data_IF_967322781108
#
_entry.id   IF_967322781108
#
_cell.length_a   1.000
_cell.length_b   1.000
_cell.length_c   1.000
_cell.angle_alpha   90.00
_cell.angle_beta   90.00
_cell.angle_gamma   90.00
#
_symmetry.space_group_name_H-M   'P 1'
#
loop_
_entity.id
_entity.type
_entity.pdbx_description
1 polymer ?
#
# COMPACT_ATOMS: atom_id res chain seq x y z
N UNK A 1 20.81 26.40 -5.41
CA UNK A 1 19.86 26.52 -4.76
C UNK A 1 18.58 25.75 -5.25
N UNK A 2 18.14 26.01 -6.19
CA UNK A 2 17.01 25.04 -6.76
C UNK A 2 17.03 23.72 -6.46
N UNK A 3 18.38 23.29 -7.75
CA UNK A 3 18.44 21.22 -7.25
C UNK A 3 19.07 20.86 -6.46
N UNK A 4 19.50 21.75 -5.36
CA UNK A 4 19.75 21.06 -4.03
C UNK A 4 18.40 21.25 -2.99
N UNK A 5 17.49 21.84 -3.46
CA UNK A 5 16.20 21.53 -2.99
C UNK A 5 15.51 20.51 -3.25
N UNK A 6 15.63 20.29 -4.20
CA UNK A 6 14.93 19.01 -5.09
C UNK A 6 15.26 18.00 -4.87
N UNK A 7 17.29 17.74 -4.73
CA UNK A 7 17.58 16.80 -4.41
C UNK A 7 16.96 16.35 -3.01
N UNK A 8 17.16 17.25 -1.72
CA UNK A 8 16.54 16.70 -0.49
C UNK A 8 14.99 16.53 -0.52
N UNK A 9 14.01 16.99 -1.50
CA UNK A 9 12.94 16.48 -1.46
C UNK A 9 12.54 14.82 -2.07
N UNK A 10 13.85 14.30 -3.24
CA UNK A 10 13.80 13.58 -3.82
C UNK A 10 14.32 12.39 -2.62
N UNK A 11 15.21 12.80 -1.78
CA UNK A 11 16.33 12.21 -0.71
C UNK A 11 14.47 11.55 0.76
N UNK A 12 14.20 12.92 1.18
CA UNK A 12 13.51 12.28 1.92
C UNK A 12 12.38 11.61 1.41
N UNK A 13 11.42 11.79 0.63
CA UNK A 13 10.57 11.37 -0.13
C UNK A 13 10.67 9.64 -0.42
N UNK A 14 11.99 9.61 -1.33
CA UNK A 14 12.53 7.91 -1.04
C UNK A 14 12.26 7.19 0.50
N UNK A 15 12.42 7.50 1.50
CA UNK A 15 12.15 7.14 2.94
C UNK A 15 10.96 7.06 3.39
N UNK A 16 10.47 8.58 3.09
CA UNK A 16 8.93 8.67 3.21
C UNK A 16 8.40 7.31 2.55
N UNK A 17 8.50 7.51 1.20
CA UNK A 17 7.37 6.26 0.54
C UNK A 17 7.93 4.97 0.98
N UNK A 18 9.07 4.69 1.46
CA UNK A 18 9.83 3.49 1.75
C UNK A 18 9.13 2.76 3.29
N UNK A 19 8.94 3.83 4.43
CA UNK A 19 8.33 3.73 5.60
C UNK A 19 6.70 3.99 5.49
N UNK A 20 6.17 4.88 5.48
CA UNK A 20 4.93 5.32 5.43
C UNK A 20 4.13 4.25 5.39
N UNK A 21 3.68 3.86 4.58
CA UNK A 21 2.42 2.19 4.40
C UNK A 21 3.02 1.11 5.39
N UNK A 22 4.12 0.82 5.73
CA UNK A 22 3.97 0.17 7.42
C UNK A 22 3.21 0.39 8.49
N UNK A 23 3.27 1.77 8.28
CA UNK A 23 2.67 2.68 9.50
C UNK A 23 1.74 3.57 9.24
N UNK A 24 0.95 2.68 8.34
CA UNK A 24 -1.10 3.20 8.21
C UNK A 24 -1.03 4.29 7.30
N UNK A 25 0.33 5.45 6.88
CA UNK A 25 -0.15 6.49 6.41
C UNK A 25 0.03 6.42 4.94
N UNK A 26 -0.91 7.01 4.29
CA UNK A 26 -1.60 6.91 3.04
C UNK A 26 -1.30 7.97 1.98
N UNK A 27 -0.91 9.28 2.60
CA UNK A 27 -0.07 10.82 2.19
C UNK A 27 1.33 10.80 2.52
N UNK A 28 1.48 11.20 1.23
CA UNK A 28 3.29 11.58 1.54
C UNK A 28 3.99 13.10 1.57
N UNK A 29 3.03 13.67 0.82
CA UNK A 29 3.36 15.57 0.42
C UNK A 29 3.31 15.74 1.73
N UNK A 30 2.25 15.82 3.12
CA UNK A 30 2.41 16.74 4.37
C UNK A 30 4.01 15.93 4.94
N UNK A 31 4.46 14.97 4.89
CA UNK A 31 5.34 14.62 5.76
C UNK A 31 6.43 15.08 5.23
N UNK A 32 6.31 15.42 3.89
CA UNK A 32 7.87 15.43 3.13
C UNK A 32 7.47 17.26 3.60
N UNK A 33 6.93 17.88 3.48
CA UNK A 33 6.50 19.29 3.50
C UNK A 33 6.69 19.86 4.98
N UNK A 34 6.82 18.74 6.00
CA UNK A 34 7.26 18.83 7.72
C UNK A 34 8.62 18.77 7.10
N UNK A 35 9.21 17.92 6.92
CA UNK A 35 10.89 17.66 6.66
C UNK A 35 11.06 18.86 6.24
N UNK A 36 10.64 19.58 4.98
CA UNK A 36 10.85 21.07 4.49
C UNK A 36 11.20 22.44 5.80
N UNK A 37 9.93 22.13 6.15
CA UNK A 37 9.19 23.61 6.90
C UNK A 37 10.66 22.96 7.95
N UNK A 38 10.35 21.87 8.87
CA UNK A 38 11.04 21.88 10.48
C UNK A 38 12.48 21.79 10.37
N UNK A 39 13.09 21.28 9.15
CA UNK A 39 14.20 21.06 8.99
C UNK A 39 15.07 22.65 8.22
N UNK A 40 14.87 23.12 7.49
CA UNK A 40 14.92 24.40 6.70
C UNK A 40 15.91 24.06 5.48
N UNK A 41 15.40 22.85 4.89
CA UNK A 41 15.50 22.02 3.52
C UNK A 41 17.19 21.13 4.42
N UNK A 42 17.01 21.04 5.40
CA UNK A 42 17.82 19.73 5.67
C UNK A 42 19.53 20.75 6.40
N UNK A 43 19.36 21.92 6.29
CA UNK A 43 20.60 22.97 6.70
C UNK A 43 20.20 23.31 8.30
N UNK A 44 19.30 23.40 8.90
CA UNK A 44 19.05 23.43 10.20
C UNK A 44 20.40 22.77 10.82
N UNK A 45 20.96 23.04 11.95
CA UNK A 45 22.02 22.18 12.81
C UNK A 45 21.57 21.15 13.50
N UNK A 46 20.34 21.00 13.59
CA UNK A 46 19.13 19.79 13.76
C UNK A 46 19.08 18.79 13.19
N UNK A 47 19.36 18.98 11.92
CA UNK A 47 19.03 18.36 10.33
C UNK A 47 20.27 17.67 10.32
N UNK A 48 21.15 18.68 9.71
CA UNK A 48 22.40 18.58 9.36
C UNK A 48 23.56 17.70 10.19
N UNK A 49 23.63 18.11 11.55
CA UNK A 49 24.85 17.30 12.74
C UNK A 49 23.72 16.22 12.89
N UNK A 50 22.49 16.36 13.28
CA UNK A 50 21.76 15.50 14.01
C UNK A 50 20.67 14.26 13.61
N UNK A 51 20.88 14.46 12.58
CA UNK A 51 19.38 13.82 11.70
C UNK A 51 18.00 13.83 11.82
N UNK A 52 17.82 14.61 12.76
CA UNK A 52 15.99 15.05 12.72
C UNK A 52 15.66 16.10 12.21
N UNK A 53 15.11 15.74 11.33
CA UNK A 53 14.56 16.42 9.79
C UNK A 53 12.94 17.12 10.17
N UNK A 54 12.83 16.38 11.41
CA UNK A 54 10.90 16.91 11.91
C UNK A 54 11.01 17.67 13.45
N UNK A 55 12.01 17.91 13.72
CA UNK A 55 12.02 18.80 14.85
C UNK A 55 11.82 17.63 16.28
N UNK A 56 11.85 16.45 16.31
CA UNK A 56 11.34 14.99 17.25
C UNK A 56 12.53 16.06 18.31
N UNK A 57 11.42 15.82 19.36
CA UNK A 57 11.66 16.23 21.02
C UNK A 57 11.75 15.01 21.36
N UNK A 58 12.24 14.49 23.10
CA UNK A 58 12.95 13.44 23.14
C UNK A 58 11.79 12.65 24.22
N UNK A 59 10.97 13.96 24.46
CA UNK A 59 9.95 13.20 25.91
C UNK A 59 10.18 12.76 26.65
N UNK A 60 9.23 12.52 27.29
CA UNK A 60 9.51 11.24 28.76
C UNK A 60 10.15 9.87 28.22
N UNK A 61 9.40 9.13 27.05
CA UNK A 61 10.02 7.80 26.61
C UNK A 61 11.01 7.57 25.54
N UNK A 62 11.96 8.51 25.45
CA UNK A 62 13.22 8.53 24.58
C UNK A 62 14.20 8.02 25.45
N UNK A 63 14.90 6.60 24.70
CA UNK A 63 15.84 6.39 25.56
C UNK A 63 17.39 6.22 24.49
N UNK A 64 17.19 6.89 23.01
CA UNK A 64 18.39 6.91 22.28
C UNK A 64 18.98 8.33 22.97
N UNK A 65 20.17 8.63 21.66
CA UNK A 65 21.09 9.77 21.79
C UNK A 65 20.12 11.13 21.82
N UNK A 66 20.37 12.20 22.47
CA UNK A 66 19.93 13.43 22.71
C UNK A 66 20.92 14.33 22.64
N UNK A 67 20.38 15.74 21.88
CA UNK A 67 20.85 16.82 22.17
C UNK A 67 20.35 18.05 22.51
N UNK A 68 20.87 18.79 23.82
CA UNK A 68 19.92 20.00 24.03
C UNK A 68 19.76 21.45 23.67
N UNK A 69 19.36 21.73 22.63
CA UNK A 69 19.22 23.38 21.71
C UNK A 69 18.25 24.08 21.59
N UNK A 70 18.60 24.89 21.79
CA UNK A 70 17.36 26.30 22.11
C UNK A 70 16.62 26.02 21.06
N UNK A 71 15.46 25.84 21.38
CA UNK A 71 13.38 26.32 20.31
C UNK A 71 13.03 27.83 20.36
N UNK A 72 12.44 27.73 19.38
CA UNK A 72 11.17 28.74 19.61
C UNK A 72 9.77 28.21 19.58
N UNK A 73 8.60 28.36 20.35
CA UNK A 73 7.52 28.16 20.20
C UNK A 73 6.39 28.97 20.33
N UNK A 74 5.53 29.00 19.65
CA UNK A 74 4.46 30.17 19.76
C UNK A 74 3.12 29.45 20.26
N UNK A 75 2.78 30.17 21.76
CA UNK A 75 2.20 29.95 22.94
C UNK A 75 0.96 30.41 22.86
N UNK A 76 1.04 31.78 21.92
CA UNK A 76 0.33 32.98 21.52
C UNK A 76 0.57 33.25 20.41
N UNK A 77 -0.70 33.33 19.68
CA UNK A 77 -0.35 34.08 18.46
C UNK A 77 0.38 35.68 18.01
N UNK A 78 1.54 35.05 16.91
CA UNK A 78 2.23 36.47 17.32
C UNK A 78 3.54 36.23 18.19
N UNK A 79 3.57 35.39 19.21
CA UNK A 79 4.42 35.52 20.26
C UNK A 79 5.21 34.62 20.56
N UNK A 80 6.76 34.76 19.95
CA UNK A 80 7.82 33.47 20.34
C UNK A 80 8.22 33.30 21.10
N UNK A 81 8.65 32.53 22.10
CA UNK A 81 8.84 32.09 23.31
C UNK A 81 10.33 31.05 23.25
N UNK A 82 11.37 31.70 23.29
CA UNK A 82 12.68 30.75 23.07
C UNK A 82 12.75 30.04 24.36
N UNK A 83 12.46 28.85 24.33
CA UNK A 83 13.11 27.53 25.38
C UNK A 83 13.86 26.68 24.79
N UNK A 84 14.71 26.23 25.80
CA UNK A 84 15.75 24.79 25.48
C UNK A 84 15.05 23.28 25.42
N UNK A 85 15.17 22.79 24.98
CA UNK A 85 14.25 21.45 24.94
C UNK A 85 15.09 20.71 24.66
N UNK A 86 15.26 19.05 25.10
CA UNK A 86 15.97 17.43 24.01
C UNK A 86 15.62 17.30 22.92
N UNK A 87 16.40 17.20 22.00
CA UNK A 87 16.09 16.74 20.87
C UNK A 87 16.39 15.31 20.72
N UNK A 88 16.09 14.39 19.69
CA UNK A 88 16.07 13.13 19.76
C UNK A 88 17.29 13.26 18.64
N UNK A 89 18.04 12.59 18.36
CA UNK A 89 19.25 12.10 17.45
C UNK A 89 19.14 11.14 16.74
N UNK A 90 19.85 10.95 15.71
CA UNK A 90 19.90 9.82 14.63
C UNK A 90 20.79 9.61 14.01
N UNK A 91 21.24 8.56 13.74
CA UNK A 91 22.92 8.37 12.94
C UNK A 91 22.48 8.48 10.84
N UNK A 92 21.48 8.57 10.75
CA UNK A 92 21.20 8.67 9.23
C UNK A 92 20.17 9.28 8.86
N UNK A 93 19.94 9.94 7.29
CA UNK A 93 18.25 10.88 7.22
C UNK A 93 17.46 9.43 7.45
N UNK A 94 17.90 8.58 6.40
CA UNK A 94 16.72 7.32 6.87
C UNK A 94 16.34 7.24 8.03
N UNK A 95 17.28 6.97 9.49
CA UNK A 95 16.79 6.88 10.90
C UNK A 95 16.24 7.86 11.20
N UNK A 96 16.22 9.35 11.02
CA UNK A 96 15.47 9.89 10.85
C UNK A 96 14.01 10.22 10.71
N UNK A 97 13.94 9.65 9.00
CA UNK A 97 12.60 9.71 8.78
C UNK A 97 11.81 8.28 9.35
N UNK A 98 12.35 7.50 9.24
CA UNK A 98 11.86 6.34 10.33
C UNK A 98 11.69 6.78 11.85
N UNK A 99 11.97 7.61 12.43
CA UNK A 99 11.76 8.12 13.84
C UNK A 99 10.83 8.76 14.09
N UNK A 100 10.92 9.59 12.75
CA UNK A 100 8.88 10.01 12.96
C UNK A 100 8.20 9.56 12.54
N UNK A 101 8.35 8.20 11.84
CA UNK A 101 6.75 7.20 11.39
C UNK A 101 6.60 6.64 13.10
N UNK A 102 7.70 5.99 13.68
CA UNK A 102 8.03 5.82 15.01
C UNK A 102 7.23 6.58 15.68
N UNK A 103 7.19 8.05 15.87
CA UNK A 103 7.02 9.20 16.69
C UNK A 103 5.56 9.12 16.76
N UNK A 104 4.95 9.17 15.40
CA UNK A 104 3.27 9.45 15.30
C UNK A 104 3.01 8.15 15.30
N UNK A 105 3.42 6.77 15.94
CA UNK A 105 2.56 5.77 16.51
C UNK A 105 2.31 6.05 18.18
N UNK A 106 2.04 6.76 18.35
CA UNK A 106 2.13 7.69 20.24
C UNK A 106 0.34 7.39 20.07
N UNK A 107 -0.48 7.24 20.76
CA UNK A 107 -1.73 7.68 20.64
C UNK A 107 -2.65 8.63 20.34
N UNK A 108 -2.34 9.45 20.70
CA UNK A 108 -2.50 10.71 20.19
C UNK A 108 -2.95 10.90 18.65
N UNK A 109 -1.96 10.22 17.88
CA UNK A 109 -1.58 10.40 16.65
C UNK A 109 -2.48 9.40 15.80
N UNK A 110 -3.20 8.42 16.30
CA UNK A 110 -3.55 7.37 15.55
C UNK A 110 -4.59 7.57 14.31
N UNK A 111 -4.97 8.82 14.58
CA UNK A 111 -6.35 9.08 13.69
C UNK A 111 -5.25 9.27 12.47
N UNK A 112 -4.40 9.50 12.78
CA UNK A 112 -3.32 10.13 11.49
C UNK A 112 -3.95 8.78 9.97
N UNK A 113 -4.04 7.76 10.85
CA UNK A 113 -3.75 6.03 10.07
C UNK A 113 -5.07 6.23 8.77
N UNK A 114 -5.13 5.76 7.66
CA UNK A 114 -5.82 5.76 6.50
C UNK A 114 -6.03 7.86 5.72
N UNK A 115 -5.47 8.64 6.19
CA UNK A 115 -5.88 9.97 5.68
C UNK A 115 -5.06 9.75 4.28
N UNK A 116 -5.62 10.50 3.34
CA UNK A 116 -5.71 10.42 1.90
C UNK A 116 -5.46 12.19 1.55
N UNK A 117 -5.78 12.91 2.43
CA UNK A 117 -5.92 14.63 2.02
C UNK A 117 -4.56 15.18 2.61
N UNK A 118 -3.62 15.68 2.25
CA UNK A 118 -2.68 16.22 2.56
C UNK A 118 -3.31 17.73 3.69
N UNK A 119 -4.38 18.54 3.46
CA UNK A 119 -5.01 19.47 4.40
C UNK A 119 -5.42 18.50 5.43
N UNK A 120 -6.09 17.55 5.49
CA UNK A 120 -6.81 17.10 6.82
C UNK A 120 -5.98 16.34 7.41
N UNK A 121 -4.71 16.04 6.90
CA UNK A 121 -3.20 15.34 7.77
C UNK A 121 -2.56 16.57 8.50
N UNK A 122 -2.54 17.51 8.07
CA UNK A 122 -1.59 18.67 8.75
C UNK A 122 -2.62 19.16 9.77
N UNK A 123 -4.00 19.06 9.81
CA UNK A 123 -5.17 19.51 10.50
C UNK A 123 -5.05 18.84 11.86
N UNK A 124 -5.16 17.56 11.57
CA UNK A 124 -5.36 16.44 12.56
C UNK A 124 -3.74 16.66 12.83
N UNK A 125 -2.85 16.59 12.43
CA UNK A 125 -1.79 16.11 12.75
C UNK A 125 -1.00 17.28 14.28
N UNK A 126 -1.77 18.70 13.63
CA UNK A 126 -1.34 20.15 14.59
C UNK A 126 -2.38 19.84 15.52
N UNK A 127 -3.44 19.70 15.37
CA UNK A 127 -4.50 19.72 16.65
C UNK A 127 -3.90 18.05 17.95
N UNK A 128 -3.66 17.36 17.20
CA UNK A 128 -2.75 16.65 18.62
C UNK A 128 -1.68 17.36 19.35
N UNK A 129 -1.18 18.33 18.60
CA UNK A 129 -0.03 19.11 19.48
C UNK A 129 1.35 18.84 19.03
N UNK A 130 1.29 18.61 17.37
CA UNK A 130 2.59 18.42 16.82
C UNK A 130 3.36 19.37 16.91
N UNK A 131 2.64 20.33 16.39
CA UNK A 131 3.40 22.16 15.81
C UNK A 131 2.89 23.07 16.60
N UNK A 132 2.73 23.95 17.51
CA UNK A 132 2.03 25.18 18.14
C UNK A 132 2.12 25.83 17.18
N UNK A 133 2.67 26.31 15.76
CA UNK A 133 2.52 27.53 15.15
C UNK A 133 1.29 27.45 14.82
N UNK A 134 0.78 28.80 14.85
CA UNK A 134 -0.57 29.27 14.17
C UNK A 134 -0.96 28.89 12.66
N UNK A 135 0.34 29.19 11.96
CA UNK A 135 0.39 29.11 10.15
C UNK A 135 0.74 28.17 10.09
N UNK A 136 1.24 26.85 10.98
CA UNK A 136 2.27 25.81 10.36
C UNK A 136 1.31 24.88 9.42
N UNK A 137 -0.28 24.51 8.99
CA UNK A 137 -0.99 24.05 8.11
C UNK A 137 -0.73 24.93 6.87
N UNK A 138 -0.79 26.31 7.06
CA UNK A 138 -0.70 27.05 5.59
C UNK A 138 1.00 26.96 4.80
N UNK A 139 1.75 26.83 5.94
CA UNK A 139 3.09 27.34 5.57
C UNK A 139 3.07 26.24 4.99
N UNK A 140 3.18 24.59 5.45
CA UNK A 140 3.20 23.00 4.76
C UNK A 140 2.63 23.31 3.05
N UNK A 141 1.52 23.59 3.53
CA UNK A 141 0.77 23.59 2.21
C UNK A 141 1.33 24.66 1.41
N UNK A 142 1.41 25.63 1.77
CA UNK A 142 3.06 26.54 0.47
C UNK A 142 3.76 25.46 0.32
N UNK A 143 4.42 24.70 0.81
CA UNK A 143 5.64 24.03 0.32
C UNK A 143 5.20 23.00 -0.58
N UNK A 144 4.20 22.15 -0.39
CA UNK A 144 3.49 20.99 -1.11
C UNK A 144 2.74 21.64 -2.48
N UNK A 145 2.29 23.26 -2.51
CA UNK A 145 1.84 23.43 -3.89
C UNK A 145 3.08 24.24 -4.38
N UNK A 146 3.99 24.92 -4.08
CA UNK A 146 5.49 25.51 -4.46
C UNK A 146 6.13 24.59 -5.44
N UNK A 147 6.13 23.22 -4.91
CA UNK A 147 7.40 22.15 -4.95
C UNK A 147 6.24 21.01 -5.46
N UNK A 148 5.08 21.26 -6.40
CA UNK A 148 4.24 20.13 -6.65
C UNK A 148 4.11 18.76 -6.07
N UNK A 149 4.08 18.84 -4.55
CA UNK A 149 4.44 17.48 -3.69
C UNK A 149 2.93 16.46 -3.53
N UNK A 150 2.28 16.50 -4.12
CA UNK A 150 1.56 15.77 -4.26
C UNK A 150 1.33 14.61 -5.44
N UNK A 151 2.66 15.05 -6.36
CA UNK A 151 2.75 14.04 -7.20
C UNK A 151 3.44 12.87 -6.34
N UNK A 152 4.48 13.09 -4.76
CA UNK A 152 4.77 12.29 -4.20
C UNK A 152 3.50 11.23 -3.80
N UNK A 153 2.48 11.63 -3.58
CA UNK A 153 1.00 10.96 -3.22
C UNK A 153 0.18 10.40 -3.84
N UNK A 154 0.74 11.00 -5.36
CA UNK A 154 -0.11 9.97 -6.74
C UNK A 154 1.10 9.05 -6.85
N UNK A 155 2.19 8.79 -6.11
CA UNK A 155 3.12 7.84 -6.00
C UNK A 155 3.24 6.96 -4.53
N UNK A 156 2.68 7.52 -3.87
CA UNK A 156 2.18 6.99 -2.39
C UNK A 156 1.01 5.34 -2.02
N UNK A 157 0.45 5.59 -3.55
CA UNK A 157 0.27 4.37 -4.38
C UNK A 157 1.24 4.81 -5.88
N UNK A 158 2.64 4.47 -5.58
CA UNK A 158 2.65 3.95 -6.99
C UNK A 158 1.09 3.47 -7.43
N UNK A 159 0.67 3.93 -8.60
CA UNK A 159 0.18 3.61 -9.29
C UNK A 159 0.91 2.37 -9.91
N UNK A 160 1.40 1.12 -8.91
CA UNK A 160 1.50 0.06 -9.55
C UNK A 160 0.81 -0.25 -11.06
N UNK A 161 1.72 -0.09 -11.76
CA UNK A 161 1.10 0.29 -13.31
C UNK A 161 -0.01 -1.23 -13.76
N UNK A 162 -1.06 -0.82 -13.22
CA UNK A 162 -1.94 -2.06 -12.80
C UNK A 162 -2.14 -3.33 -13.83
N UNK A 163 -1.06 -3.59 -13.80
CA UNK A 163 -0.22 -4.68 -14.69
C UNK A 163 -0.31 -6.09 -14.17
N UNK A 164 -0.33 -6.97 -14.99
CA UNK A 164 -0.73 -8.17 -14.11
C UNK A 164 0.53 -8.92 -13.31
N UNK A 165 1.48 -8.48 -13.76
CA UNK A 165 2.77 -8.69 -13.16
C UNK A 165 2.67 -8.13 -11.56
N UNK A 166 1.75 -7.34 -11.40
CA UNK A 166 1.72 -6.16 -10.07
C UNK A 166 1.04 -6.88 -9.20
N UNK A 167 0.09 -7.59 -9.53
CA UNK A 167 -0.85 -8.94 -9.32
C UNK A 167 -0.07 -10.42 -8.47
N UNK A 168 0.77 -10.35 -9.99
CA UNK A 168 0.93 -11.50 -9.49
C UNK A 168 2.12 -11.54 -8.32
N UNK A 169 3.26 -10.55 -8.51
CA UNK A 169 4.29 -10.41 -7.23
C UNK A 169 3.40 -10.42 -6.19
N UNK A 170 2.12 -9.76 -5.46
CA UNK A 170 1.58 -9.64 -4.50
C UNK A 170 1.61 -11.16 -4.24
N UNK A 171 0.80 -12.26 -5.45
CA UNK A 171 0.72 -13.41 -5.33
C UNK A 171 1.73 -14.31 -4.59
N UNK A 172 2.57 -13.66 -5.29
CA UNK A 172 4.15 -14.44 -5.25
C UNK A 172 4.63 -14.26 -3.78
N UNK A 173 4.44 -13.00 -3.30
CA UNK A 173 4.98 -12.49 -2.02
C UNK A 173 4.40 -13.37 -0.96
N UNK A 174 3.36 -13.90 -0.81
CA UNK A 174 2.50 -14.57 0.00
C UNK A 174 2.58 -16.36 0.20
N UNK A 175 3.15 -16.96 -1.14
CA UNK A 175 3.49 -17.97 -1.24
C UNK A 175 4.15 -18.63 -0.03
N UNK A 176 3.14 -20.03 0.33
CA UNK A 176 3.32 -20.44 1.85
C UNK A 176 2.99 -19.79 2.96
N UNK A 177 2.26 -18.69 3.13
CA UNK A 177 1.16 -18.31 3.86
C UNK A 177 0.22 -19.13 4.54
N UNK A 178 0.12 -19.42 5.49
CA UNK A 178 -1.21 -20.69 5.51
C UNK A 178 -1.55 -20.46 7.04
N UNK A 179 -2.77 -21.72 7.47
CA UNK A 179 -3.34 -21.56 8.56
C UNK A 179 -2.44 -22.00 9.58
N UNK A 180 -1.20 -22.85 9.67
CA UNK A 180 -0.41 -23.34 10.05
C UNK A 180 0.86 -22.71 10.70
N UNK A 181 0.78 -21.08 10.07
CA UNK A 181 1.68 -20.10 10.84
C UNK A 181 0.81 -19.01 11.04
N UNK A 182 0.15 -19.14 10.49
CA UNK A 182 -1.00 -17.81 11.05
C UNK A 182 -1.18 -16.75 9.71
N UNK A 183 -0.07 -16.51 9.13
CA UNK A 183 -0.35 -15.26 7.91
C UNK A 183 -0.98 -15.23 6.92
N UNK A 184 -1.93 -15.76 6.82
CA UNK A 184 -3.32 -16.34 6.29
C UNK A 184 -4.05 -15.21 6.72
N UNK A 185 -3.60 -14.45 7.99
CA UNK A 185 -4.84 -13.62 9.10
C UNK A 185 -4.35 -12.67 8.07
N UNK A 186 -3.23 -11.99 7.72
CA UNK A 186 -2.98 -10.68 6.98
C UNK A 186 -3.38 -10.56 5.69
N UNK A 187 -3.57 -11.57 5.40
CA UNK A 187 -4.59 -11.74 3.98
C UNK A 187 -5.80 -11.25 4.09
N UNK A 188 -7.05 -11.94 4.98
CA UNK A 188 -8.33 -11.46 5.35
C UNK A 188 -8.60 -10.21 6.02
N UNK A 189 -7.27 -10.16 6.88
CA UNK A 189 -7.20 -8.51 7.80
C UNK A 189 -7.38 -7.29 6.50
N UNK A 190 -6.12 -7.64 5.63
CA UNK A 190 -6.28 -6.86 4.34
C UNK A 190 -7.62 -6.57 3.68
N UNK A 191 -8.33 -7.55 3.24
CA UNK A 191 -9.73 -7.52 2.61
C UNK A 191 -10.10 -6.54 3.48
N UNK A 192 -10.78 -7.17 4.98
CA UNK A 192 -11.55 -7.41 5.84
C UNK A 192 -11.47 -5.20 6.46
N UNK A 193 -10.49 -4.48 6.17
CA UNK A 193 -9.63 -3.31 5.97
C UNK A 193 -10.38 -2.22 5.02
N UNK A 194 -10.69 -2.79 3.97
CA UNK A 194 -10.94 -1.36 2.41
C UNK A 194 -12.98 -1.70 2.80
N UNK A 195 -13.31 -0.61 3.23
CA UNK A 195 -14.85 -0.62 3.51
C UNK A 195 -15.21 0.34 2.17
N UNK A 196 -16.62 0.28 1.47
CA UNK A 196 -17.60 -0.86 2.09
C UNK A 196 -17.24 -2.12 2.10
N UNK A 197 -17.57 -3.13 3.07
CA UNK A 197 -17.11 -4.70 2.33
C UNK A 197 -18.59 -5.18 1.52
N UNK A 198 -17.80 -6.26 0.48
CA UNK A 198 -18.80 -6.85 -0.40
C UNK A 198 -20.16 -7.63 0.18
N UNK A 199 -20.96 -7.29 0.08
CA UNK A 199 -22.35 -7.97 0.85
C UNK A 199 -22.70 -7.14 2.13
N UNK A 200 -21.64 -6.63 2.98
CA UNK A 200 -21.83 -6.27 4.17
C UNK A 200 -20.80 -6.76 5.35
N UNK A 201 -20.72 -7.81 5.02
CA UNK A 201 -19.72 -9.36 5.54
C UNK A 201 -18.24 -9.58 5.64
N UNK A 202 -17.52 -9.07 7.00
CA UNK A 202 -16.55 -9.45 7.52
C UNK A 202 -15.99 -10.65 7.30
N UNK A 203 -15.04 -11.32 6.60
CA UNK A 203 -14.14 -12.59 6.40
C UNK A 203 -13.73 -13.08 7.68
N UNK A 204 -14.29 -14.20 8.53
CA UNK A 204 -13.99 -14.18 9.50
C UNK A 204 -12.23 -15.77 9.26
N UNK A 205 -11.55 -15.66 10.20
CA UNK A 205 -10.24 -16.60 10.05
C UNK A 205 -10.49 -18.00 10.21
N UNK A 206 -12.29 -18.57 10.05
CA UNK A 206 -12.60 -19.98 9.98
C UNK A 206 -13.23 -20.19 8.76
N UNK A 207 -13.68 -18.95 7.83
CA UNK A 207 -14.01 -18.86 6.56
C UNK A 207 -13.34 -19.61 5.51
N UNK A 208 -13.32 -20.06 4.27
CA UNK A 208 -12.82 -20.32 3.26
C UNK A 208 -12.05 -18.99 2.40
N UNK A 209 -11.14 -18.75 2.25
CA UNK A 209 -10.44 -17.66 2.08
C UNK A 209 -9.78 -17.89 0.64
N UNK A 210 -10.27 -18.58 -0.62
CA UNK A 210 -9.24 -18.53 -1.70
C UNK A 210 -9.81 -17.57 -2.52
N UNK A 211 -11.22 -16.92 -2.44
CA UNK A 211 -11.74 -15.60 -3.19
C UNK A 211 -10.91 -14.49 -2.28
N UNK A 212 -11.42 -14.42 -1.07
CA UNK A 212 -10.28 -13.45 -0.27
C UNK A 212 -9.05 -12.84 -0.50
N UNK A 213 -8.52 -13.99 -1.45
CA UNK A 213 -6.99 -14.01 -1.84
C UNK A 213 -6.85 -13.47 -2.52
N UNK A 214 -7.81 -13.76 -3.34
CA UNK A 214 -7.76 -12.73 -4.92
C UNK A 214 -8.10 -11.59 -4.68
N UNK A 215 -9.25 -11.07 -4.55
CA UNK A 215 -9.51 -10.10 -3.96
C UNK A 215 -8.62 -9.14 -2.61
N UNK A 216 -7.83 -9.53 -2.09
CA UNK A 216 -6.85 -8.82 -1.20
C UNK A 216 -5.65 -8.72 -2.25
N UNK A 217 -5.43 -9.42 -3.01
CA UNK A 217 -4.19 -9.61 -3.96
C UNK A 217 -4.22 -8.12 -4.99
N UNK A 218 -5.69 -8.16 -5.31
CA UNK A 218 -6.09 -7.10 -6.13
C UNK A 218 -6.52 -5.61 -5.05
N UNK A 219 -6.81 -5.60 -4.15
CA UNK A 219 -6.27 -4.37 -3.30
C UNK A 219 -5.13 -4.38 -3.35
N UNK A 220 -3.88 -5.13 -2.51
CA UNK A 220 -2.40 -4.84 -2.61
C UNK A 220 -2.16 -4.12 -3.77
N UNK A 221 -2.28 -4.74 -4.99
CA UNK A 221 -1.95 -4.26 -6.16
C UNK A 221 -2.44 -2.42 -7.02
N UNK A 222 -3.75 -2.43 -6.24
CA UNK A 222 -4.15 -1.48 -6.75
C UNK A 222 -5.29 -1.61 -8.01
N UNK A 223 -5.21 -2.89 -7.81
CA UNK A 223 -5.96 -3.80 -9.19
C UNK A 223 -7.62 -3.80 -8.59
N UNK A 224 -8.17 -3.25 -7.42
CA UNK A 224 -9.71 -3.96 -7.07
C UNK A 224 -10.84 -3.00 -8.27
N UNK A 225 -10.62 -2.34 -9.11
CA UNK A 225 -11.28 -2.16 -10.31
C UNK A 225 -11.25 -2.85 -10.98
N UNK A 226 -10.14 -3.65 -11.47
CA UNK A 226 -10.20 -4.08 -12.75
C UNK A 226 -10.64 -5.86 -12.36
N UNK A 227 -10.59 -6.01 -11.25
CA UNK A 227 -10.79 -7.61 -10.75
C UNK A 227 -12.00 -7.65 -10.15
N UNK A 228 -12.36 -6.60 -9.33
CA UNK A 228 -13.76 -6.61 -8.29
C UNK A 228 -13.31 -7.04 -7.47
N UNK A 229 -14.01 -7.29 -6.32
CA UNK A 229 -13.85 -7.14 -4.50
C UNK A 229 -15.02 -8.13 -4.35
N UNK A 230 -14.45 -9.19 -3.90
CA UNK A 230 -15.57 -10.18 -3.48
C UNK A 230 -14.73 -11.28 -2.13
N UNK A 231 -15.50 -12.62 -1.30
CA UNK A 231 -15.35 -13.58 -0.83
C UNK A 231 -15.81 -14.74 -1.22
N UNK A 232 -16.58 -14.72 -2.09
CA UNK A 232 -17.38 -15.71 -2.37
C UNK A 232 -17.04 -16.05 -4.26
N UNK A 233 -16.66 -17.04 -4.51
CA UNK A 233 -16.35 -17.23 -6.23
C UNK A 233 -17.41 -17.20 -6.71
N UNK A 234 -18.62 -17.69 -6.68
CA UNK A 234 -19.88 -17.84 -8.21
C UNK A 234 -20.22 -16.12 -7.63
N UNK A 235 -20.07 -15.17 -6.67
CA UNK A 235 -20.38 -13.67 -6.35
C UNK A 235 -19.59 -13.27 -7.67
N UNK A 236 -17.76 -13.13 -7.40
CA UNK A 236 -17.26 -12.68 -8.11
C UNK A 236 -17.18 -12.80 -9.39
N UNK A 237 -17.65 -14.50 -10.10
CA UNK A 237 -18.04 -14.49 -11.65
C UNK A 237 -19.23 -13.42 -12.06
N UNK A 238 -19.90 -13.44 -11.02
CA UNK A 238 -21.62 -12.07 -11.33
C UNK A 238 -20.55 -11.19 -11.41
N UNK A 239 -19.49 -10.45 -10.62
CA UNK A 239 -18.64 -9.24 -11.27
C UNK A 239 -17.78 -9.48 -12.13
N UNK A 240 -17.15 -10.43 -12.59
CA UNK A 240 -16.44 -10.85 -13.53
C UNK A 240 -17.42 -10.43 -15.13
N UNK A 241 -18.66 -10.89 -15.30
CA UNK A 241 -19.68 -10.69 -15.90
C UNK A 241 -20.48 -9.08 -16.51
N UNK A 242 -20.20 -8.77 -15.18
CA UNK A 242 -20.45 -7.35 -15.05
C UNK A 242 -19.43 -6.44 -15.48
N UNK A 243 -18.34 -6.63 -15.67
CA UNK A 243 -16.91 -6.20 -15.54
C UNK A 243 -16.74 -6.35 -17.18
N UNK A 244 -17.48 -7.32 -18.33
CA UNK A 244 -17.20 -7.71 -19.29
C UNK A 244 -15.91 -8.68 -19.39
N UNK A 245 -15.19 -8.77 -18.75
CA UNK A 245 -14.12 -9.70 -18.34
C UNK A 245 -14.31 -11.48 -18.31
N UNK A 246 -15.64 -11.62 -18.46
CA UNK A 246 -15.50 -13.31 -17.86
C UNK A 246 -15.81 -13.98 -19.18
N UNK A 247 -14.96 -14.94 -19.57
CA UNK A 247 -14.70 -15.96 -20.12
C UNK A 247 -14.89 -17.25 -20.03
N UNK A 248 -16.57 -17.88 -20.21
CA UNK A 248 -16.97 -19.20 -19.91
C UNK A 248 -16.39 -20.04 -20.75
N UNK A 249 -14.74 -20.33 -20.45
CA UNK A 249 -14.32 -21.42 -21.60
C UNK A 249 -12.99 -21.73 -20.62
N UNK A 250 -13.31 -22.87 -19.92
CA UNK A 250 -11.89 -23.28 -19.94
C UNK A 250 -10.77 -24.00 -20.63
N UNK A 251 -11.25 -23.92 -21.89
CA UNK A 251 -10.27 -24.74 -22.56
C UNK A 251 -9.47 -23.67 -23.64
N UNK A 252 -9.56 -22.50 -23.50
CA UNK A 252 -8.83 -20.73 -23.79
C UNK A 252 -7.05 -21.46 -23.51
N UNK A 253 -6.71 -20.98 -23.97
CA UNK A 253 -4.91 -20.57 -23.89
C UNK A 253 -4.83 -18.89 -22.72
N UNK A 254 -5.42 -19.35 -21.21
CA UNK A 254 -4.98 -17.97 -20.80
C UNK A 254 -3.60 -17.10 -20.64
N UNK A 255 -3.58 -16.01 -20.91
CA UNK A 255 -2.38 -15.13 -20.06
C UNK A 255 -1.80 -14.85 -18.41
N UNK A 256 -1.11 -14.68 -18.11
CA UNK A 256 -0.05 -14.23 -17.18
C UNK A 256 -1.16 -13.09 -16.23
N UNK A 257 -1.50 -13.07 -14.88
CA UNK A 257 -2.46 -12.38 -14.44
C UNK A 257 -4.02 -12.71 -14.81
N UNK A 258 -4.47 -13.55 -15.65
CA UNK A 258 -5.99 -13.67 -15.98
C UNK A 258 -6.17 -14.22 -14.32
N UNK A 259 -7.71 -14.79 -13.82
CA UNK A 259 -8.12 -15.57 -12.86
C UNK A 259 -8.56 -16.39 -13.54
N UNK A 260 -8.31 -17.84 -12.74
CA UNK A 260 -8.63 -19.04 -13.23
C UNK A 260 -9.79 -19.11 -11.75
N UNK A 261 -11.24 -19.61 -12.77
CA UNK A 261 -11.83 -20.69 -11.67
C UNK A 261 -12.41 -21.57 -12.06
N UNK A 262 -12.52 -22.77 -10.88
CA UNK A 262 -12.94 -23.97 -10.91
C UNK A 262 -14.40 -24.44 -10.63
N UNK A 263 -14.92 -25.40 -11.07
CA UNK A 263 -15.20 -26.10 -10.59
C UNK A 263 -15.38 -27.59 -10.53
N UNK A 264 -15.52 -28.01 -8.77
CA UNK A 264 -15.39 -29.46 -8.77
C UNK A 264 -16.03 -30.47 -8.77
N UNK A 265 -17.27 -29.80 -9.89
CA UNK A 265 -18.16 -31.30 -9.70
C UNK A 265 -18.17 -31.58 -10.86
N UNK A 266 -17.83 -31.24 -11.86
CA UNK A 266 -17.77 -32.04 -12.84
C UNK A 266 -16.26 -31.90 -14.04
N UNK A 267 -15.90 -32.54 -14.38
CA UNK A 267 -14.50 -33.09 -14.42
C UNK A 267 -14.48 -33.40 -16.69
N UNK A 268 -15.41 -32.01 -16.78
CA UNK A 268 -15.60 -32.41 -18.48
C UNK A 268 -15.78 -31.03 -18.65
N UNK A 269 -15.12 -30.79 -20.23
CA UNK A 269 -15.38 -29.54 -20.96
C UNK A 269 -16.74 -29.69 -22.12
N UNK A 270 -17.80 -28.66 -22.25
CA UNK A 270 -17.75 -27.10 -21.49
C UNK A 270 -18.08 -27.85 -19.88
N UNK A 271 -17.69 -26.74 -18.91
CA UNK A 271 -17.73 -26.41 -17.89
C UNK A 271 -18.31 -25.48 -17.29
N UNK A 272 -19.66 -25.58 -16.81
CA UNK A 272 -20.83 -24.42 -16.72
C UNK A 272 -21.05 -24.61 -15.16
N UNK A 273 -20.90 -25.59 -14.29
CA UNK A 273 -20.80 -25.36 -13.53
C UNK A 273 -21.11 -24.55 -11.97
N UNK A 274 -21.03 -24.87 -10.74
CA UNK A 274 -21.06 -24.15 -10.01
C UNK A 274 -19.76 -23.59 -9.65
N UNK A 275 -18.72 -22.16 -9.20
CA UNK A 275 -17.50 -21.68 -8.76
C UNK A 275 -17.59 -22.27 -7.41
N UNK A 276 -16.36 -23.21 -7.47
CA UNK A 276 -15.91 -23.79 -6.29
C UNK A 276 -14.59 -22.95 -5.95
N UNK A 277 -13.39 -23.03 -6.57
CA UNK A 277 -12.25 -22.31 -6.24
C UNK A 277 -11.63 -21.51 -6.76
N UNK A 278 -10.73 -20.88 -7.10
CA UNK A 278 -10.04 -19.42 -7.85
C UNK A 278 -8.66 -19.43 -7.02
N UNK A 279 -8.35 -18.86 -8.50
CA UNK A 279 -6.75 -18.21 -8.10
C UNK A 279 -6.21 -17.31 -9.56
N UNK A 280 -4.91 -17.05 -9.22
CA UNK A 280 -4.36 -16.33 -10.30
C UNK A 280 -3.70 -16.99 -11.57
N UNK A 281 -3.48 -17.13 -12.55
CA UNK A 281 -2.43 -17.79 -13.84
C UNK A 281 -0.92 -17.16 -13.50
N UNK A 282 -0.05 -17.92 -13.11
CA UNK A 282 1.16 -17.10 -12.86
C UNK A 282 1.75 -17.38 -14.71
N UNK A 283 1.97 -19.00 -14.87
CA UNK A 283 2.16 -18.50 -16.44
C UNK A 283 1.76 -20.07 -17.35
N UNK A 284 1.51 -19.86 -18.51
CA UNK A 284 1.25 -21.19 -19.24
C UNK A 284 3.05 -21.39 -20.26
N UNK A 285 3.01 -22.36 -20.05
CA UNK A 285 4.02 -23.14 -20.60
C UNK A 285 3.90 -25.01 -20.73
N UNK A 286 4.35 -24.84 -22.11
CA UNK A 286 4.24 -26.71 -22.52
C UNK A 286 3.13 -27.79 -22.25
N UNK A 287 2.36 -26.60 -22.65
CA UNK A 287 0.71 -27.31 -22.37
C UNK A 287 -0.07 -27.52 -20.85
N UNK A 288 0.52 -26.64 -20.10
CA UNK A 288 0.79 -26.58 -18.68
C UNK A 288 0.57 -25.00 -18.16
N UNK A 289 -1.03 -24.73 -17.68
CA UNK A 289 -0.78 -23.85 -16.59
C UNK A 289 -0.53 -23.62 -15.05
N UNK A 290 0.26 -22.71 -14.95
CA UNK A 290 0.27 -22.71 -13.23
C UNK A 290 0.02 -21.90 -12.99
N UNK A 291 -1.36 -21.98 -11.47
CA UNK A 291 -1.63 -21.00 -10.44
C UNK A 291 -1.22 -20.77 -9.58
N UNK A 292 -1.15 -19.70 -9.18
CA UNK A 292 -1.34 -19.47 -7.51
C UNK A 292 -2.60 -19.50 -6.69
N UNK A 293 -2.87 -19.94 -5.96
CA UNK A 293 -4.06 -20.07 -5.36
C UNK A 293 -3.98 -19.40 -3.49
N UNK A 294 -5.00 -18.90 -2.95
CA UNK A 294 -5.26 -18.98 -1.92
C UNK A 294 -5.88 -20.46 -1.59
N UNK A 295 -5.81 -20.33 -0.23
CA UNK A 295 -6.27 -21.63 0.84
C UNK A 295 -6.46 -23.04 0.12
N UNK A 296 -5.44 -22.81 -0.90
CA UNK A 296 -5.31 -24.63 -1.23
C UNK A 296 -4.24 -25.49 -0.65
N UNK A 297 -4.89 -26.15 0.05
CA UNK A 297 -4.80 -27.18 1.21
C UNK A 297 -4.38 -26.19 2.52
N UNK A 298 -5.05 -24.91 2.93
CA UNK A 298 -4.83 -24.55 3.85
C UNK A 298 -3.82 -23.67 3.41
N UNK A 299 -3.58 -23.09 2.15
CA UNK A 299 -1.88 -22.14 2.21
C UNK A 299 -2.07 -21.16 0.86
N UNK A 300 -1.43 -20.64 0.33
CA UNK A 300 -1.00 -20.33 -0.86
C UNK A 300 -0.04 -20.64 -1.34
N UNK A 301 -0.67 -21.24 -2.30
CA UNK A 301 0.61 -22.44 -3.42
C UNK A 301 0.12 -22.23 -4.68
N UNK A 302 1.14 -23.05 -5.30
CA UNK A 302 0.91 -23.37 -6.40
C UNK A 302 0.13 -24.18 -7.03
N UNK A 303 -0.67 -24.49 -7.75
CA UNK A 303 -0.87 -26.07 -8.69
C UNK A 303 -0.25 -25.63 -10.31
N UNK A 304 -0.26 -26.83 -10.92
CA UNK A 304 0.19 -27.23 -12.35
C UNK A 304 -0.75 -27.92 -12.52
N UNK A 305 -1.15 -27.88 -13.66
CA UNK A 305 -2.47 -28.61 -14.15
C UNK A 305 -2.36 -28.49 -16.09
N UNK A 306 -2.88 -29.27 -16.72
CA UNK A 306 -3.17 -29.44 -18.41
C UNK A 306 -3.55 -27.73 -18.91
N UNK A 307 -3.74 -27.69 -19.81
CA UNK A 307 -4.66 -26.81 -20.53
C UNK A 307 -5.86 -27.62 -20.61
N UNK A 308 -6.98 -26.90 -20.76
CA UNK A 308 -8.33 -27.16 -20.40
C UNK A 308 -8.56 -28.53 -19.65
N UNK A 309 -8.06 -28.44 -18.58
CA UNK A 309 -8.55 -29.65 -17.39
C UNK A 309 -10.06 -29.28 -16.91
N UNK A 310 -10.60 -30.33 -17.51
CA UNK A 310 -11.77 -30.64 -17.05
C UNK A 310 -12.91 -29.90 -16.11
N UNK A 311 -12.10 -29.46 -14.76
CA UNK A 311 -12.35 -28.47 -13.67
C UNK A 311 -12.24 -27.37 -13.97
N UNK A 312 -11.19 -26.46 -14.71
CA UNK A 312 -11.47 -25.10 -15.26
C UNK A 312 -12.74 -24.42 -15.42
N UNK A 313 -13.76 -23.97 -14.98
CA UNK A 313 -15.17 -23.51 -15.68
C UNK A 313 -14.55 -22.23 -16.53
N UNK A 314 -13.63 -21.24 -16.43
CA UNK A 314 -13.37 -20.45 -16.79
C UNK A 314 -12.25 -19.30 -16.45
N UNK A 315 -12.08 -18.53 -17.77
CA UNK A 315 -11.41 -17.50 -16.70
C UNK A 315 -11.96 -15.69 -16.88
N UNK A 316 -10.91 -14.99 -15.94
CA UNK A 316 -11.54 -13.47 -15.91
C UNK A 316 -10.15 -13.28 -16.73
N UNK A 317 -9.87 -12.02 -17.92
CA UNK A 317 -9.32 -11.24 -17.96
C UNK A 317 -9.48 -9.95 -17.72
N UNK A 318 -8.78 -9.65 -16.23
CA UNK A 318 -9.10 -8.30 -16.50
C UNK A 318 -8.47 -7.09 -17.20
N UNK A 319 -8.68 -5.84 -17.54
CA UNK A 319 -8.00 -5.03 -18.62
C UNK A 319 -6.58 -4.49 -18.05
N UNK A 320 -5.42 -4.95 -17.79
CA UNK A 320 -4.08 -4.18 -17.50
C UNK A 320 -3.94 -3.52 -18.16
N UNK A 321 -2.77 -2.73 -17.42
CA UNK A 321 -2.14 -1.54 -17.81
C UNK A 321 -0.68 -2.56 -18.89
N UNK A 322 -0.54 -2.23 -19.91
CA UNK A 322 0.84 -2.70 -20.41
C UNK A 322 1.69 -2.51 -20.04
N UNK A 323 3.18 -3.33 -19.82
CA UNK A 323 4.34 -2.94 -18.83
C UNK A 323 4.87 -1.60 -20.00
N UNK A 324 5.35 -1.26 -19.66
CA UNK A 324 6.05 0.32 -20.32
C UNK A 324 7.59 -0.07 -21.07
N UNK A 325 7.91 -1.15 -21.19
CA UNK A 325 8.97 -1.67 -21.84
C UNK A 325 8.48 -2.47 -23.26
N UNK A 326 6.71 -2.85 -23.57
CA UNK A 326 6.79 -3.10 -24.36
C UNK A 326 6.10 -2.53 -25.90
N UNK A 327 6.73 -1.19 -25.88
CA UNK A 327 6.09 0.05 -27.04
C UNK A 327 7.67 0.44 -27.25
N UNK A 328 8.70 -0.75 -27.44
CA UNK A 328 9.77 -0.29 -28.05
C UNK A 328 10.43 -1.25 -29.19
N UNK A 329 9.61 -1.35 -30.60
CA UNK A 329 10.07 -2.64 -30.82
C UNK A 329 8.85 -2.76 -32.19
N UNK A 330 8.99 -1.09 -33.12
CA UNK A 330 8.75 -1.88 -34.69
C UNK A 330 8.77 0.22 -35.55
N UNK A 331 10.05 -0.27 -35.72
CA UNK A 331 10.32 0.32 -36.95
C UNK A 331 11.77 -0.34 -37.68
#
# INVERSE_FOLDING_TARGET
MRIAREKFIADIAGYVKKYAGQYGILVYSPVIAQAVLESGWGESRLASQYHNYFGLKCGTRWTGRSVNMRTQEEYMEGTLTSIRDNFRVFDSMEEGVKGYFEFIQLERYRNLQGIRDPQEYLETIRADGYATSFSYVEDCMKVIRQYELTRFDEGGCETMAKTAESVLDVMRGWLGFSEANGKFKEIIDLYNSVKPLPRGYAVQYSDEWCDTCVSAAGIKAGCSELIGRECGVEEHVKIFKKLGIWIEDGTITPEPGYVIVYNWDKAAQPNDGYSDHIGFVEKVSGGMVTAIEGNRGEKVDRRVLPLGWGFIRGYAAPRYEKAANETGGNT
#
